data_IF_654169624182
#
_entry.id   IF_654169624182
#
_cell.length_a   1.000
_cell.length_b   1.000
_cell.length_c   1.000
_cell.angle_alpha   90.00
_cell.angle_beta   90.00
_cell.angle_gamma   90.00
#
_symmetry.space_group_name_H-M   'P 1'
#
loop_
_entity.id
_entity.type
_entity.pdbx_description
1 polymer ?
#
# COMPACT_ATOMS: atom_id res chain seq x y z
N UNK A 1 9.34 1.75 -3.22
CA UNK A 1 9.96 0.90 -1.99
C UNK A 1 11.55 0.04 -2.20
N UNK A 2 11.42 -1.11 -3.18
CA UNK A 2 12.26 -1.94 -3.48
C UNK A 2 13.92 -1.62 -3.90
N UNK A 3 13.69 -0.17 -4.76
CA UNK A 3 15.30 0.04 -4.94
C UNK A 3 15.56 1.07 -3.80
N UNK A 4 14.82 1.92 -2.69
CA UNK A 4 15.14 1.88 -1.76
C UNK A 4 15.63 0.57 -0.79
N UNK A 5 14.87 -0.20 -0.42
CA UNK A 5 15.31 -1.32 0.64
C UNK A 5 16.90 -2.11 0.46
N UNK A 6 16.87 -2.30 -1.31
CA UNK A 6 18.34 -2.27 -1.20
C UNK A 6 19.28 -1.93 -1.09
N UNK A 7 19.11 0.03 -1.28
CA UNK A 7 19.51 0.68 -0.76
C UNK A 7 20.47 1.04 0.33
N UNK A 8 19.65 0.57 0.76
CA UNK A 8 19.32 1.01 2.66
C UNK A 8 20.33 -0.03 3.55
N UNK A 9 19.83 -1.30 3.39
CA UNK A 9 20.68 -2.51 3.45
C UNK A 9 20.85 -3.54 2.44
N UNK A 10 21.49 -3.79 1.74
CA UNK A 10 21.65 -4.79 0.37
C UNK A 10 21.96 -5.98 1.13
N UNK A 11 22.65 -6.40 1.90
CA UNK A 11 22.59 -7.38 2.79
C UNK A 11 21.98 -8.22 3.97
N UNK A 12 20.80 -7.23 3.95
CA UNK A 12 20.06 -8.05 5.17
C UNK A 12 19.10 -9.15 4.41
N UNK A 13 18.90 -10.13 5.59
CA UNK A 13 18.12 -11.58 5.07
C UNK A 13 16.56 -11.11 4.07
N UNK A 14 16.20 -10.05 5.28
CA UNK A 14 14.86 -9.65 4.21
C UNK A 14 14.73 -9.25 2.86
N UNK A 15 15.90 -8.60 2.24
CA UNK A 15 16.08 -7.83 1.28
C UNK A 15 16.66 -8.31 -0.08
N UNK A 16 17.74 -9.52 0.68
CA UNK A 16 18.42 -10.62 -0.27
C UNK A 16 17.30 -12.02 -0.42
N UNK A 17 15.97 -12.07 0.45
CA UNK A 17 15.06 -12.73 0.06
C UNK A 17 14.27 -12.35 -1.13
N UNK A 18 14.28 -11.16 -1.40
CA UNK A 18 13.26 -10.64 -2.04
C UNK A 18 13.89 -11.04 -3.63
N UNK A 19 15.01 -10.92 -3.86
CA UNK A 19 15.62 -12.06 -5.06
C UNK A 19 15.09 -13.23 -5.47
N UNK A 20 14.71 -14.03 -4.49
CA UNK A 20 14.40 -15.33 -4.33
C UNK A 20 12.97 -15.74 -4.74
N UNK A 21 12.50 -14.91 -4.73
CA UNK A 21 10.61 -14.92 -5.04
C UNK A 21 10.93 -15.47 -6.61
N UNK A 22 10.34 -16.93 -6.46
CA UNK A 22 10.05 -17.74 -7.62
C UNK A 22 9.63 -17.49 -9.08
N UNK A 23 9.54 -16.23 -9.29
CA UNK A 23 9.43 -15.64 -10.55
C UNK A 23 10.18 -15.08 -11.56
N UNK A 24 11.13 -15.40 -12.55
CA UNK A 24 11.99 -14.65 -13.20
C UNK A 24 11.25 -13.37 -13.38
N UNK A 25 11.71 -12.01 -14.12
CA UNK A 25 11.31 -11.17 -14.52
C UNK A 25 10.03 -10.62 -13.57
N UNK A 26 9.22 -11.00 -13.26
CA UNK A 26 8.46 -10.52 -11.50
C UNK A 26 8.68 -9.38 -10.93
N UNK A 27 8.84 -8.78 -11.03
CA UNK A 27 9.58 -6.99 -9.68
C UNK A 27 8.36 -7.81 -8.26
N UNK A 28 9.39 -7.42 -6.81
CA UNK A 28 8.57 -7.99 -6.01
C UNK A 28 7.16 -7.25 -5.65
N UNK A 29 6.15 -7.98 -5.16
CA UNK A 29 5.11 -6.88 -5.01
C UNK A 29 5.42 -5.56 -3.85
N UNK A 30 4.55 -4.36 -4.35
CA UNK A 30 4.66 -3.61 -3.05
C UNK A 30 4.61 -4.10 -1.60
N UNK A 31 3.84 -4.86 -1.41
CA UNK A 31 3.61 -5.23 0.09
C UNK A 31 4.36 -5.79 0.49
N UNK A 32 5.18 -6.82 0.04
CA UNK A 32 6.02 -7.54 0.05
C UNK A 32 7.47 -6.67 0.51
N UNK A 33 7.79 -6.01 -0.46
CA UNK A 33 8.47 -5.47 -0.54
C UNK A 33 8.82 -4.26 0.99
N UNK A 34 7.83 -3.35 1.33
CA UNK A 34 7.50 -2.70 2.52
C UNK A 34 7.70 -3.47 3.72
N UNK A 35 7.60 -5.13 3.47
CA UNK A 35 7.53 -6.05 4.84
C UNK A 35 9.24 -5.94 4.54
N UNK A 36 10.02 -5.69 4.00
CA UNK A 36 11.60 -6.08 4.22
C UNK A 36 11.83 -4.82 4.24
N UNK A 37 11.41 -3.67 3.94
CA UNK A 37 11.77 -2.69 4.58
C UNK A 37 11.79 -2.37 6.13
N UNK A 38 10.62 -2.73 6.73
CA UNK A 38 10.08 -2.80 7.75
C UNK A 38 11.27 -3.36 8.31
N UNK A 39 11.32 -4.72 8.42
CA UNK A 39 12.55 -5.47 8.82
C UNK A 39 13.53 -4.78 9.15
N UNK A 40 13.90 -4.14 7.90
CA UNK A 40 15.29 -3.32 7.53
C UNK A 40 15.15 -2.05 8.81
N UNK A 41 13.91 -1.60 9.10
CA UNK A 41 13.73 -0.76 9.87
C UNK A 41 13.71 -0.64 11.07
N UNK A 42 13.32 -2.17 11.76
CA UNK A 42 12.89 -2.49 12.98
C UNK A 42 11.85 -1.80 13.41
N UNK A 43 10.66 -1.70 12.78
CA UNK A 43 9.38 -1.70 12.66
C UNK A 43 8.46 -2.37 12.91
N UNK A 44 7.31 -2.54 13.67
CA UNK A 44 6.35 -3.42 14.36
C UNK A 44 5.40 -3.92 13.25
N UNK A 45 4.60 -5.21 13.09
CA UNK A 45 4.12 -4.97 12.09
C UNK A 45 2.86 -4.35 12.26
N UNK A 46 2.27 -3.65 13.24
CA UNK A 46 1.16 -3.11 13.41
C UNK A 46 1.48 -1.50 13.05
N UNK A 47 2.79 -0.93 13.43
CA UNK A 47 3.50 0.78 13.01
C UNK A 47 3.33 0.24 11.15
N UNK A 48 3.85 -0.54 10.75
CA UNK A 48 4.20 -0.85 9.01
C UNK A 48 3.16 -0.76 9.01
N UNK A 49 1.83 -1.32 9.46
CA UNK A 49 0.67 -1.85 8.72
C UNK A 49 -0.44 -0.30 8.58
N UNK A 50 -0.03 0.68 10.16
CA UNK A 50 -0.56 2.05 10.01
C UNK A 50 0.22 2.72 8.91
N UNK A 51 1.54 2.70 8.83
CA UNK A 51 1.88 3.81 7.83
C UNK A 51 1.59 3.32 6.88
N UNK A 52 1.57 1.99 5.62
CA UNK A 52 0.79 1.91 4.81
C UNK A 52 -0.51 1.94 5.02
N UNK A 53 -1.94 1.88 5.40
CA UNK A 53 -3.03 2.52 5.55
C UNK A 53 -3.22 4.34 5.39
N UNK A 54 -2.41 4.68 6.21
CA UNK A 54 -2.12 6.55 6.14
C UNK A 54 -1.62 6.72 4.75
N UNK A 55 -0.62 5.99 4.07
CA UNK A 55 -0.45 6.25 2.74
C UNK A 55 -1.13 6.56 2.03
N UNK A 56 -2.19 5.09 1.71
CA UNK A 56 -3.00 5.26 0.75
C UNK A 56 -4.24 5.82 1.18
N UNK A 57 -4.19 6.22 2.38
CA UNK A 57 -5.57 7.46 2.96
C UNK A 57 -4.91 8.68 2.03
N UNK A 58 -3.80 9.06 2.38
CA UNK A 58 -2.93 10.52 1.99
C UNK A 58 -3.05 10.03 0.27
N UNK A 59 -2.85 9.24 -0.32
CA UNK A 59 -2.73 8.95 -2.29
C UNK A 59 -4.00 9.71 -2.46
N UNK A 60 -5.52 8.60 -1.74
CA UNK A 60 -6.60 9.15 -2.25
C UNK A 60 -6.77 10.79 -1.91
N UNK A 61 -6.89 11.06 -0.90
CA UNK A 61 -7.36 12.12 -0.15
C UNK A 61 -6.71 13.66 -1.47
N UNK A 62 -5.43 13.10 -1.95
CA UNK A 62 -4.33 14.24 -2.34
C UNK A 62 -4.86 14.04 -4.33
N UNK A 63 -5.44 12.48 -4.52
CA UNK A 63 -6.11 12.31 -5.83
C UNK A 63 -7.65 13.26 -5.59
N UNK A 64 -8.00 12.92 -4.79
CA UNK A 64 -9.53 13.89 -4.81
C UNK A 64 -9.70 15.40 -4.98
N UNK A 65 -8.41 15.87 -4.33
CA UNK A 65 -8.05 17.11 -4.53
C UNK A 65 -7.67 17.45 -5.97
N UNK A 66 -7.45 16.29 -6.56
CA UNK A 66 -6.83 17.04 -8.34
C UNK A 66 -7.88 17.06 -9.09
N UNK A 67 -9.00 16.14 -8.42
CA UNK A 67 -10.33 15.57 -9.42
C UNK A 67 -11.70 16.59 -8.71
N UNK A 68 -11.46 16.82 -8.00
CA UNK A 68 -12.66 17.82 -7.22
C UNK A 68 -12.21 19.00 -6.78
N UNK A 69 -12.94 19.93 -7.37
CA UNK A 69 -12.86 21.21 -6.53
C UNK A 69 -13.33 21.40 -5.27
N UNK A 70 -12.20 21.68 -4.46
CA UNK A 70 -12.30 21.71 -2.59
C UNK A 70 -11.49 21.96 -1.76
N UNK A 71 -11.76 22.59 -0.41
CA UNK A 71 -10.86 23.35 0.40
C UNK A 71 -9.64 21.50 0.91
N UNK A 72 -8.55 22.13 0.76
CA UNK A 72 -7.70 21.10 1.03
C UNK A 72 -7.63 20.72 2.75
N UNK A 73 -8.50 21.48 3.75
CA UNK A 73 -8.73 21.31 4.97
C UNK A 73 -9.23 20.62 5.15
N UNK A 74 -10.71 20.36 4.16
CA UNK A 74 -11.52 18.94 4.14
C UNK A 74 -11.10 17.68 3.80
N UNK A 75 -9.84 17.56 3.14
CA UNK A 75 -8.85 16.04 3.53
C UNK A 75 -8.05 15.32 3.61
N UNK A 76 -7.75 16.90 4.74
CA UNK A 76 -7.75 16.71 6.36
C UNK A 76 -8.49 16.00 7.42
N UNK A 77 -9.86 16.85 7.30
CA UNK A 77 -10.97 16.12 8.18
C UNK A 77 -11.55 14.55 7.94
N UNK A 78 -11.20 14.82 6.42
CA UNK A 78 -11.60 12.96 5.81
C UNK A 78 -10.85 11.78 6.45
N UNK A 79 -9.82 12.26 6.43
CA UNK A 79 -8.47 11.19 6.89
C UNK A 79 -8.43 11.24 8.58
N UNK A 80 -8.87 11.98 9.59
CA UNK A 80 -8.56 12.21 10.71
C UNK A 80 -10.14 11.24 10.80
N UNK A 81 -11.09 11.63 10.22
CA UNK A 81 -12.38 10.95 10.05
C UNK A 81 -12.34 9.32 10.02
N UNK A 82 -11.39 8.87 9.07
CA UNK A 82 -11.21 7.88 8.57
C UNK A 82 -10.10 6.73 9.65
N UNK A 83 -10.01 7.69 11.03
CA UNK A 83 -8.81 6.56 12.19
C UNK A 83 -9.70 5.38 12.40
N UNK A 84 -10.80 5.50 12.94
CA UNK A 84 -11.63 4.20 13.65
C UNK A 84 -11.45 3.23 12.71
N UNK A 85 -11.68 3.32 11.21
CA UNK A 85 -11.70 1.91 10.33
C UNK A 85 -10.39 2.26 9.88
N UNK A 86 -9.35 2.93 9.66
CA UNK A 86 -7.96 2.49 9.63
C UNK A 86 -6.86 2.00 11.03
N UNK A 87 -8.10 1.87 12.26
CA UNK A 87 -7.26 1.20 13.75
C UNK A 87 -8.05 -0.10 13.34
N UNK A 88 -9.28 -0.74 12.58
CA UNK A 88 -9.75 -1.92 12.56
C UNK A 88 -8.99 -2.83 11.10
N UNK A 89 -8.96 -1.65 10.18
CA UNK A 89 -8.01 -2.20 8.96
C UNK A 89 -6.22 -3.13 9.50
N UNK A 90 -5.60 -2.24 10.47
CA UNK A 90 -4.80 -2.70 10.46
C UNK A 90 -4.82 -3.69 11.65
N UNK A 91 -5.52 -4.06 12.85
CA UNK A 91 -5.73 -5.12 13.18
C UNK A 91 -6.05 -6.22 12.84
N UNK A 92 -6.89 -6.34 11.77
CA UNK A 92 -7.22 -7.35 10.70
C UNK A 92 -6.22 -7.61 10.20
N UNK A 93 -5.34 -6.80 9.54
CA UNK A 93 -4.33 -7.17 8.42
C UNK A 93 -3.04 -7.76 9.35
N UNK A 94 -2.85 -7.32 10.90
CA UNK A 94 -1.82 -7.79 11.98
C UNK A 94 -2.49 -9.22 12.01
N UNK A 95 -3.72 -9.53 12.53
CA UNK A 95 -3.98 -11.16 12.25
C UNK A 95 -3.90 -11.93 11.37
N UNK A 96 -3.58 -12.02 10.52
CA UNK A 96 -3.36 -12.80 9.20
C UNK A 96 -1.66 -13.30 9.23
N UNK A 97 -1.92 -14.71 9.28
CA UNK A 97 -1.09 -15.58 8.94
C UNK A 97 -0.71 -16.19 8.35
N UNK A 98 -1.59 -16.51 7.74
CA UNK A 98 -1.71 -17.45 6.08
C UNK A 98 -2.12 -17.04 5.26
N UNK A 99 -2.22 -17.05 4.18
CA UNK A 99 -2.81 -16.96 2.62
C UNK A 99 -4.31 -16.83 2.56
N UNK A 100 -4.36 -17.92 3.36
CA UNK A 100 -6.00 -18.18 3.63
C UNK A 100 -6.66 -17.80 4.38
N UNK A 101 -6.04 -16.58 4.76
CA UNK A 101 -6.59 -15.54 6.47
C UNK A 101 -6.79 -14.18 5.51
N UNK A 102 -6.58 -13.87 4.38
CA UNK A 102 -6.66 -12.90 3.67
C UNK A 102 -8.23 -12.89 3.82
N UNK A 103 -8.45 -10.99 3.65
CA UNK A 103 -10.15 -10.82 4.39
C UNK A 103 -11.01 -10.96 2.90
N UNK A 104 -9.84 -10.36 1.92
CA UNK A 104 -9.88 -10.76 0.46
C UNK A 104 -8.94 -11.05 -0.28
N UNK A 105 -9.45 -11.98 -1.67
CA UNK A 105 -8.42 -13.03 -2.47
C UNK A 105 -8.47 -11.40 -3.72
N UNK A 106 -9.16 -10.73 -3.69
CA UNK A 106 -9.43 -9.88 -5.15
C UNK A 106 -10.14 -8.27 -4.50
N UNK A 107 -9.64 -7.97 -5.21
CA UNK A 107 -10.58 -6.49 -5.29
C UNK A 107 -11.78 -6.29 -5.86
N UNK A 108 -12.57 -6.61 -6.03
CA UNK A 108 -12.84 -6.77 -7.25
C UNK A 108 -14.08 -5.41 -8.22
N UNK A 109 -13.97 -4.68 -6.98
CA UNK A 109 -14.23 -3.20 -7.67
C UNK A 109 -13.36 -2.63 -8.11
N UNK A 110 -12.00 -2.33 -6.93
CA UNK A 110 -10.30 -1.54 -7.24
C UNK A 110 -10.21 -1.98 -8.69
N UNK A 111 -10.11 -3.69 -8.72
CA UNK A 111 -9.62 -4.45 -10.07
C UNK A 111 -10.50 -3.68 -11.50
N UNK A 112 -11.93 -3.68 -11.37
CA UNK A 112 -13.18 -3.49 -12.26
C UNK A 112 -12.02 -1.77 -12.96
N UNK A 113 -12.60 -0.97 -11.69
CA UNK A 113 -11.69 0.27 -11.80
C UNK A 113 -10.47 0.23 -12.76
N UNK A 114 -9.70 -0.16 -12.43
CA UNK A 114 -8.26 -0.10 -13.33
C UNK A 114 -7.92 -0.63 -14.39
N UNK A 115 -9.35 -1.69 -14.66
CA UNK A 115 -9.27 -1.98 -16.29
C UNK A 115 -10.08 -0.49 -17.10
N UNK A 116 -11.66 -0.32 -16.36
CA UNK A 116 -11.89 0.74 -16.53
C UNK A 116 -10.80 2.05 -16.24
N UNK A 117 -10.17 2.66 -15.96
CA UNK A 117 -9.28 3.93 -15.95
C UNK A 117 -8.33 3.51 -17.04
N UNK A 118 -8.17 1.95 -16.98
CA UNK A 118 -6.87 2.00 -18.52
C UNK A 118 -7.75 2.51 -19.70
N UNK A 119 -8.86 2.15 -19.88
CA UNK A 119 -9.29 2.63 -21.29
C UNK A 119 -10.06 4.13 -21.45
N UNK A 120 -9.35 4.64 -20.94
CA UNK A 120 -10.19 6.28 -20.55
C UNK A 120 -8.96 7.34 -21.12
N UNK A 121 -9.49 8.49 -22.16
CA UNK A 121 -8.45 9.01 -22.81
C UNK A 121 -8.23 10.43 -22.40
N UNK A 122 -8.53 10.75 -21.15
CA UNK A 122 -8.31 11.98 -20.50
C UNK A 122 -8.05 11.44 -19.09
N UNK A 123 -6.91 11.38 -18.82
CA UNK A 123 -6.48 10.70 -17.21
C UNK A 123 -5.19 11.89 -16.58
N UNK A 124 -5.70 12.06 -15.73
CA UNK A 124 -4.53 12.86 -14.70
C UNK A 124 -4.00 12.15 -14.22
N UNK A 125 -3.90 10.24 -14.03
CA UNK A 125 -3.44 9.76 -12.96
C UNK A 125 -2.81 8.61 -14.28
N UNK A 126 -1.59 7.45 -14.07
CA UNK A 126 -1.39 6.69 -14.65
C UNK A 126 -1.97 5.82 -14.42
N UNK A 127 -2.29 4.48 -15.06
CA UNK A 127 -2.94 3.08 -15.10
C UNK A 127 -1.70 2.31 -14.50
#
# INVERSE_FOLDING_TARGET
VHRLARRLAPGHPAVTGLSTARTPSLRPLRPVTLGALGAVLDVSDEELAYGVVYDELQTIAAAALKLLPGDPLDSVAWILAAEPGAAAAVAEAVAVRTPDGLPARAGLLTEGWALEHDRRERRLFLA
#
